data_IF_030132702446
#
_entry.id   IF_030132702446
#
_cell.length_a   1.000
_cell.length_b   1.000
_cell.length_c   1.000
_cell.angle_alpha   90.00
_cell.angle_beta   90.00
_cell.angle_gamma   90.00
#
_symmetry.space_group_name_H-M   'P 1'
#
loop_
_entity.id
_entity.type
_entity.pdbx_description
1 polymer ?
#
# COMPACT_ATOMS: atom_id res chain seq x y z
N UNK A 1 -25.41 -17.46 -0.35
CA UNK A 1 -24.20 -17.30 -1.00
C UNK A 1 -23.46 -17.27 0.62
N UNK A 2 -22.67 -18.94 0.13
CA UNK A 2 -21.68 -18.81 1.53
C UNK A 2 -20.52 -18.13 1.05
N UNK A 3 -19.99 -16.82 1.97
CA UNK A 3 -19.03 -15.66 1.99
C UNK A 3 -17.86 -16.65 2.46
N UNK A 4 -16.62 -17.15 1.61
CA UNK A 4 -14.92 -18.16 1.64
C UNK A 4 -14.56 -16.40 2.29
N UNK A 5 -14.65 -16.04 3.56
CA UNK A 5 -13.78 -14.54 4.09
C UNK A 5 -12.81 -15.26 4.57
N UNK A 6 -12.45 -16.52 4.79
CA UNK A 6 -11.08 -16.89 5.18
C UNK A 6 -10.16 -16.98 4.67
N UNK A 7 -10.56 -17.22 2.93
CA UNK A 7 -9.27 -17.84 2.55
C UNK A 7 -9.33 -16.02 1.57
N UNK A 8 -10.01 -15.81 1.04
CA UNK A 8 -9.95 -14.25 0.43
C UNK A 8 -8.96 -13.36 1.20
N UNK A 9 -9.13 -13.47 2.44
CA UNK A 9 -8.30 -12.45 3.34
C UNK A 9 -6.63 -12.35 2.92
N UNK A 10 -6.32 -13.45 3.32
CA UNK A 10 -4.46 -13.80 2.58
C UNK A 10 -4.04 -13.86 1.22
N UNK A 11 -5.23 -13.96 0.20
CA UNK A 11 -5.32 -13.70 -1.03
C UNK A 11 -5.10 -11.80 -1.66
N UNK A 12 -5.89 -11.55 -0.83
CA UNK A 12 -6.26 -10.17 -0.73
C UNK A 12 -5.06 -9.20 -0.05
N UNK A 13 -4.50 -9.60 1.11
CA UNK A 13 -3.05 -9.02 1.50
C UNK A 13 -1.62 -9.38 0.97
N UNK A 14 -1.91 -10.60 0.12
CA UNK A 14 -1.10 -10.73 -1.27
C UNK A 14 -1.44 -9.94 -2.41
N UNK A 15 -2.17 -9.68 -2.62
CA UNK A 15 -2.79 -8.63 -3.58
C UNK A 15 -2.06 -7.09 -3.56
N UNK A 16 -2.54 -6.61 -2.12
CA UNK A 16 -2.18 -4.88 -1.98
C UNK A 16 -0.52 -5.70 -1.92
N UNK A 17 -0.12 -6.24 -1.04
CA UNK A 17 1.65 -6.14 -1.24
C UNK A 17 1.91 -5.96 -2.37
N UNK A 18 2.05 -7.19 -3.63
CA UNK A 18 2.43 -7.21 -4.70
C UNK A 18 1.78 -5.21 -5.68
N UNK A 19 0.23 -5.02 -5.43
CA UNK A 19 0.54 -3.50 -5.62
C UNK A 19 1.46 -2.26 -4.74
N UNK A 20 1.41 -2.97 -3.74
CA UNK A 20 2.37 -1.80 -3.54
C UNK A 20 4.00 -2.13 -3.74
N UNK A 21 4.18 -3.14 -3.85
CA UNK A 21 5.60 -3.07 -4.90
C UNK A 21 5.66 -2.75 -5.91
N UNK A 22 4.72 -2.63 -6.73
CA UNK A 22 4.67 -2.28 -8.33
C UNK A 22 4.59 -0.97 -8.20
N UNK A 23 4.07 -0.28 -7.45
CA UNK A 23 3.79 1.17 -7.10
C UNK A 23 5.51 1.77 -6.61
N UNK A 24 6.08 1.15 -5.73
CA UNK A 24 7.44 1.41 -5.75
C UNK A 24 8.42 1.57 -6.75
N UNK A 25 7.95 0.09 -7.24
CA UNK A 25 9.30 0.57 -8.51
C UNK A 25 8.71 1.41 -9.48
N UNK A 26 7.67 1.28 -9.78
CA UNK A 26 6.94 2.54 -10.84
C UNK A 26 7.66 4.28 -10.46
N UNK A 27 7.45 4.11 -9.07
CA UNK A 27 8.13 5.31 -8.44
C UNK A 27 9.04 5.97 -8.90
N UNK A 28 10.07 4.70 -8.71
CA UNK A 28 11.46 4.70 -9.08
C UNK A 28 12.39 4.84 -9.86
N UNK A 29 11.08 4.25 -11.03
CA UNK A 29 11.68 4.60 -12.58
C UNK A 29 11.11 6.06 -13.30
N UNK A 30 9.86 6.59 -12.39
CA UNK A 30 9.56 7.76 -12.77
C UNK A 30 10.20 8.84 -12.28
N UNK A 31 11.12 8.57 -11.39
CA UNK A 31 11.65 9.61 -10.07
C UNK A 31 12.92 9.29 -10.07
N UNK A 32 14.01 9.01 -10.79
CA UNK A 32 15.50 8.45 -10.91
C UNK A 32 15.99 9.42 -9.68
N UNK A 33 15.81 10.28 -10.08
CA UNK A 33 16.42 11.84 -9.28
C UNK A 33 16.25 11.75 -7.85
N UNK A 34 15.37 10.70 -7.35
CA UNK A 34 14.84 10.15 -5.82
C UNK A 34 16.19 9.27 -5.47
N UNK A 35 16.32 8.44 -6.00
CA UNK A 35 16.87 7.16 -6.00
C UNK A 35 18.38 8.05 -5.72
N UNK A 36 19.27 7.65 -4.10
CA UNK A 36 20.58 7.76 -3.77
C UNK A 36 21.03 6.69 -4.66
N UNK A 37 22.86 7.46 -4.35
CA UNK A 37 23.81 6.52 -4.89
C UNK A 37 23.74 4.65 -4.70
N UNK A 38 23.31 4.73 -3.18
CA UNK A 38 23.57 3.50 -2.46
C UNK A 38 22.17 2.64 -3.06
N UNK A 39 21.29 3.55 -3.80
CA UNK A 39 20.05 2.86 -4.62
C UNK A 39 19.18 2.55 -3.49
N UNK A 40 18.82 3.43 -1.96
CA UNK A 40 17.86 4.07 -1.28
C UNK A 40 17.27 4.59 -1.88
N UNK A 41 15.74 4.65 -1.79
CA UNK A 41 15.18 6.22 -2.05
C UNK A 41 14.03 6.97 -0.99
N UNK A 42 14.65 7.66 0.04
CA UNK A 42 13.49 7.91 1.33
C UNK A 42 12.73 8.98 1.32
N UNK A 43 12.01 9.18 -0.56
CA UNK A 43 11.12 10.37 -0.86
C UNK A 43 9.84 8.98 -1.18
N UNK A 44 10.51 7.43 -1.77
CA UNK A 44 9.86 6.84 -1.98
C UNK A 44 8.86 6.40 -0.64
N UNK A 45 10.14 5.84 0.14
CA UNK A 45 9.52 5.04 1.26
C UNK A 45 8.43 6.41 2.63
N UNK A 46 8.58 7.42 2.35
CA UNK A 46 7.95 8.54 3.10
C UNK A 46 6.29 8.22 2.28
N UNK A 47 6.77 8.44 0.49
CA UNK A 47 5.20 8.14 0.67
C UNK A 47 4.49 6.86 0.49
N UNK A 48 5.34 6.18 0.32
CA UNK A 48 4.35 4.51 1.20
C UNK A 48 4.17 4.82 2.24
N UNK A 49 5.05 5.13 3.67
CA UNK A 49 4.71 5.25 4.26
C UNK A 49 3.34 5.95 4.89
N UNK A 50 2.80 6.96 4.02
CA UNK A 50 1.73 7.54 4.29
C UNK A 50 0.27 7.28 3.44
N UNK A 51 0.87 6.77 2.14
CA UNK A 51 -0.40 6.07 1.73
C UNK A 51 -1.00 5.01 2.90
N UNK A 52 -0.01 4.27 3.42
CA UNK A 52 -0.54 3.10 4.47
C UNK A 52 -1.03 3.80 5.59
N UNK A 53 -0.68 4.85 5.99
CA UNK A 53 -1.70 5.90 7.02
C UNK A 53 -2.87 6.32 6.31
N UNK A 54 -2.86 6.80 5.44
CA UNK A 54 -4.33 6.81 4.49
C UNK A 54 -4.79 5.82 4.35
N UNK A 55 -4.56 4.78 4.51
CA UNK A 55 -5.41 3.56 3.81
C UNK A 55 -5.84 2.98 5.25
N UNK A 56 -4.99 3.04 6.10
CA UNK A 56 -5.72 3.02 7.56
C UNK A 56 -6.71 4.18 8.53
N UNK A 57 -6.50 4.54 8.02
CA UNK A 57 -7.32 6.25 7.99
C UNK A 57 -9.08 6.13 7.32
N UNK A 58 -8.98 5.29 5.92
CA UNK A 58 -9.88 5.16 5.44
C UNK A 58 -11.09 3.94 5.88
N UNK A 59 -10.20 2.82 6.30
CA UNK A 59 -10.73 1.36 7.06
C UNK A 59 -11.32 1.76 8.34
N UNK A 60 -11.13 3.15 8.90
CA UNK A 60 -11.16 3.32 10.39
C UNK A 60 -13.08 4.31 10.19
N UNK A 61 -13.19 5.26 8.84
CA UNK A 61 -14.37 6.07 9.13
C UNK A 61 -15.38 5.06 8.50
N UNK A 62 -15.18 3.82 7.67
CA UNK A 62 -15.93 2.66 7.53
C UNK A 62 -16.72 1.96 8.62
N UNK A 63 -16.15 2.07 9.61
CA UNK A 63 -16.48 1.26 10.93
C UNK A 63 -17.69 2.19 11.95
N UNK A 64 -17.38 3.39 11.53
CA UNK A 64 -18.03 4.58 12.63
C UNK A 64 -19.32 5.33 11.69
N UNK A 65 -19.77 4.96 10.78
CA UNK A 65 -20.72 5.61 9.96
C UNK A 65 -22.13 4.58 10.19
N UNK A 66 -22.26 3.47 11.02
CA UNK A 66 -23.48 2.60 11.02
C UNK A 66 -23.49 2.93 12.72
N UNK A 67 -24.32 3.70 13.45
CA UNK A 67 -24.72 3.79 14.83
C UNK A 67 -25.79 5.04 14.61
#
# INVERSE_FOLDING_TARGET
>A
MKLKISANASEETRSYTQLQQQIHDALRVQHPDWVEPNGDCPTCESYESRLAELLRLSSSSEHRSAA
#
